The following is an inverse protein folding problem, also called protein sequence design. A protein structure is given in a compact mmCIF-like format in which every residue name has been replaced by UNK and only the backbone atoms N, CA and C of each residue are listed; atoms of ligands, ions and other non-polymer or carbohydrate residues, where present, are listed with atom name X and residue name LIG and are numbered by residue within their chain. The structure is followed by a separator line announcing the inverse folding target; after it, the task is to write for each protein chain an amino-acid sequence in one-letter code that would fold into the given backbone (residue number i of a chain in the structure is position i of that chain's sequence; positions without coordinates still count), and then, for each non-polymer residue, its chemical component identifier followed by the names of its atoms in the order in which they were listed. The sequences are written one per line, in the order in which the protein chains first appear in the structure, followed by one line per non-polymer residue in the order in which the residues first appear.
data_IF_066616371899
#
_entry.id   IF_066616371899
#
_cell.length_a   1.000
_cell.length_b   1.000
_cell.length_c   1.000
_cell.angle_alpha   90.00
_cell.angle_beta   90.00
_cell.angle_gamma   90.00
#
_symmetry.space_group_name_H-M   'P 1'
#
loop_
_entity.id
_entity.type
_entity.pdbx_description
1 polymer ?
#
# COMPACT_ATOMS: atom_id res chain seq x y z
N UNK A 1 3.95 -17.28 -2.73
CA UNK A 1 4.28 -16.64 -3.97
C UNK A 1 5.63 -17.32 -4.84
N UNK A 2 6.75 -16.98 -3.85
CA UNK A 2 8.19 -16.98 -4.24
C UNK A 2 8.49 -18.24 -4.56
N UNK A 3 8.11 -19.79 -4.43
CA UNK A 3 7.98 -20.74 -4.19
C UNK A 3 7.79 -21.05 -5.67
N UNK A 4 6.65 -20.62 -6.05
CA UNK A 4 5.97 -20.58 -7.37
C UNK A 4 6.31 -19.49 -8.70
N UNK A 5 7.39 -19.32 -8.53
CA UNK A 5 7.47 -18.02 -9.41
C UNK A 5 7.31 -16.22 -9.58
N UNK A 6 6.84 -16.48 -8.71
CA UNK A 6 5.98 -15.23 -8.37
C UNK A 6 6.56 -13.85 -8.01
N UNK A 7 7.06 -12.75 -8.92
CA UNK A 7 7.98 -12.00 -8.20
C UNK A 7 7.57 -10.82 -7.45
N UNK A 8 6.00 -11.06 -7.58
CA UNK A 8 5.34 -9.53 -6.50
C UNK A 8 4.33 -9.83 -6.16
N UNK A 9 3.58 -9.14 -5.02
CA UNK A 9 2.02 -9.47 -4.77
C UNK A 9 1.82 -7.85 -4.85
N UNK A 10 0.51 -7.94 -5.18
CA UNK A 10 -0.63 -6.84 -4.76
C UNK A 10 -1.55 -6.79 -3.41
N UNK A 11 -1.27 -5.60 -2.92
CA UNK A 11 -1.87 -4.80 -1.85
C UNK A 11 -2.79 -3.58 -1.96
N UNK A 12 -4.01 -3.51 -1.34
CA UNK A 12 -4.82 -2.62 -0.94
C UNK A 12 -4.08 -1.29 -0.18
N UNK A 13 -4.24 -0.14 -0.40
CA UNK A 13 -3.71 1.11 -0.17
C UNK A 13 -4.22 1.50 2.01
N UNK A 14 -4.96 0.03 2.20
CA UNK A 14 -5.28 0.23 3.56
C UNK A 14 -5.85 -1.57 4.02
N UNK A 15 -5.38 -1.78 4.74
CA UNK A 15 -6.01 -3.14 5.75
C UNK A 15 -6.94 -2.65 6.50
N UNK A 16 -8.33 -3.30 6.37
CA UNK A 16 -8.80 -2.80 7.62
C UNK A 16 -9.37 -1.09 7.93
N UNK A 17 -8.98 -0.60 6.91
CA UNK A 17 -8.79 0.72 7.57
C UNK A 17 -7.93 1.30 8.14
N UNK A 18 -7.16 0.28 8.35
CA UNK A 18 -5.55 0.64 9.08
C UNK A 18 -4.54 1.26 7.96
N UNK A 19 -3.88 2.21 8.16
CA UNK A 19 -2.69 2.96 6.66
C UNK A 19 -1.35 0.93 6.93
N UNK A 20 -0.73 1.37 5.92
CA UNK A 20 0.08 0.48 5.42
C UNK A 20 1.38 0.72 6.44
N UNK A 21 1.57 2.09 6.93
CA UNK A 21 2.69 2.11 7.95
C UNK A 21 2.40 1.94 9.82
N UNK A 22 1.38 1.25 10.16
CA UNK A 22 1.09 0.64 11.66
C UNK A 22 2.19 -0.40 11.94
N UNK A 23 2.23 -0.51 12.71
CA UNK A 23 3.18 -1.13 13.32
C UNK A 23 3.47 -2.65 12.69
N UNK A 24 1.99 -2.87 12.61
CA UNK A 24 2.10 -4.96 12.38
C UNK A 24 1.91 -4.92 11.09
N UNK A 25 1.82 -4.14 10.28
CA UNK A 25 2.54 -4.52 8.93
C UNK A 25 4.22 -4.17 8.39
N UNK A 26 4.94 -4.27 9.16
CA UNK A 26 6.14 -4.25 9.14
C UNK A 26 7.15 -5.45 9.01
N UNK A 27 6.15 -6.20 9.60
CA UNK A 27 6.75 -7.92 9.40
C UNK A 27 6.28 -8.40 7.78
N UNK A 28 5.33 -7.80 7.23
CA UNK A 28 5.21 -8.26 6.02
C UNK A 28 5.88 -8.13 4.96
N UNK A 29 6.47 -6.10 5.40
CA UNK A 29 6.96 -5.35 4.67
C UNK A 29 8.87 -5.92 4.63
N UNK A 30 9.07 -6.49 5.50
CA UNK A 30 10.45 -7.04 5.78
C UNK A 30 10.69 -8.21 5.16
N UNK A 31 9.47 -9.35 5.40
CA UNK A 31 9.22 -10.27 4.31
C UNK A 31 9.31 -10.37 3.09
N UNK A 32 9.07 -9.31 2.31
CA UNK A 32 9.07 -8.92 0.84
C UNK A 32 10.51 -8.93 0.69
N UNK A 33 11.05 -7.73 1.65
CA UNK A 33 12.44 -7.74 1.27
C UNK A 33 12.83 -8.69 1.33
N UNK A 34 13.00 -9.41 2.00
CA UNK A 34 13.80 -10.59 2.35
C UNK A 34 14.01 -11.27 1.36
N UNK A 35 12.61 -11.62 0.90
CA UNK A 35 12.54 -12.60 -0.29
C UNK A 35 12.84 -11.71 -1.81
N UNK A 36 12.95 -10.84 -1.96
CA UNK A 36 13.21 -10.07 -3.14
C UNK A 36 11.74 -9.82 -3.94
N UNK A 37 10.52 -9.64 -3.20
CA UNK A 37 9.29 -10.02 -3.77
C UNK A 37 8.86 -8.43 -4.01
N UNK A 38 8.30 -7.45 -4.95
CA UNK A 38 7.88 -6.02 -5.33
C UNK A 38 6.10 -6.23 -4.57
N UNK A 39 5.92 -5.43 -3.82
CA UNK A 39 4.49 -4.96 -3.82
C UNK A 39 4.01 -4.10 -4.46
N UNK A 40 3.23 -3.94 -5.39
CA UNK A 40 2.39 -3.46 -5.96
C UNK A 40 1.07 -2.50 -4.98
N UNK A 41 1.44 -1.47 -4.39
CA UNK A 41 -0.14 -0.77 -3.52
C UNK A 41 -1.37 -0.78 -4.89
N UNK A 42 -2.39 -0.64 -4.57
CA UNK A 42 -3.42 -0.36 -5.70
C UNK A 42 -4.72 0.15 -4.42
N UNK A 43 -5.24 1.31 -4.59
CA UNK A 43 -6.15 2.31 -4.12
C UNK A 43 -7.54 1.14 -3.94
N UNK A 44 -7.67 1.36 -2.59
CA UNK A 44 -9.18 0.19 -2.43
C UNK A 44 -9.43 1.06 -0.75
N UNK A 45 -10.73 0.32 -0.85
CA UNK A 45 -12.12 1.79 0.16
C UNK A 45 -11.28 2.85 0.31
N UNK A 46 -11.46 3.83 -1.04
CA UNK A 46 -11.05 4.86 -0.50
C UNK A 46 -11.35 6.19 0.96
N UNK A 47 -10.70 6.86 1.21
CA UNK A 47 -11.11 8.02 1.64
C UNK A 47 -12.21 8.48 1.23
N UNK A 48 -13.18 9.02 2.13
CA UNK A 48 -14.25 9.75 1.79
C UNK A 48 -15.16 9.39 0.71
N UNK A 49 -15.38 8.13 0.56
CA UNK A 49 -15.81 7.33 0.32
C UNK A 49 -17.78 7.92 -0.04
N UNK A 50 -18.56 8.18 1.12
CA UNK A 50 -19.75 8.91 1.29
C UNK A 50 -19.58 10.50 0.41
N UNK A 51 -18.46 10.90 0.06
CA UNK A 51 -18.61 12.62 -0.16
C UNK A 51 -18.13 12.24 -1.77
N UNK A 52 -18.04 11.34 -2.36
CA UNK A 52 -17.20 10.75 -3.82
C UNK A 52 -18.01 9.82 -4.45
N UNK A 53 -19.43 9.87 -4.49
CA UNK A 53 -20.03 8.79 -4.84
C UNK A 53 -20.59 8.89 -6.20
N UNK A 54 -20.51 10.10 -7.12
CA UNK A 54 -21.44 10.97 -8.47
C UNK A 54 -20.22 11.16 -8.62
N UNK A 55 -20.51 11.12 -10.18
CA UNK A 55 -19.33 11.94 -11.28
C UNK A 55 -18.20 11.09 -11.11
N UNK A 56 -17.84 10.33 -11.15
CA UNK A 56 -16.57 9.30 -11.33
C UNK A 56 -15.81 9.70 -10.48
N UNK A 57 -15.92 10.48 -9.38
CA UNK A 57 -15.25 10.70 -8.31
C UNK A 57 -14.15 9.75 -7.67
N UNK A 58 -14.76 8.22 -7.00
CA UNK A 58 -13.75 7.70 -6.87
C UNK A 58 -12.82 7.46 -7.74
N UNK A 59 -12.60 7.65 -9.16
CA UNK A 59 -11.54 7.26 -9.76
C UNK A 59 -10.82 8.65 -10.15
N UNK A 60 -11.24 9.65 -9.92
CA UNK A 60 -11.00 11.41 -10.53
C UNK A 60 -10.06 11.66 -9.15
N UNK A 61 -10.51 11.67 -7.64
CA UNK A 61 -10.04 12.05 -6.41
C UNK A 61 -10.06 10.99 -5.72
N UNK A 62 -10.69 9.76 -5.61
CA UNK A 62 -11.13 9.23 -4.61
C UNK A 62 -9.31 8.07 -4.95
N UNK A 63 -9.13 7.25 -5.67
CA UNK A 63 -7.80 6.61 -5.66
C UNK A 63 -6.70 7.38 -5.79
N UNK A 64 -6.39 8.42 -6.59
CA UNK A 64 -5.16 9.38 -5.91
C UNK A 64 -5.05 9.66 -4.92
N UNK A 65 -6.06 10.19 -4.19
CA UNK A 65 -6.22 10.57 -2.42
C UNK A 65 -5.20 9.31 -2.12
N UNK A 66 -5.89 8.21 -2.50
CA UNK A 66 -5.73 6.66 -1.32
C UNK A 66 -4.25 6.69 -1.75
N UNK A 67 -3.96 6.74 -2.95
CA UNK A 67 -2.77 6.23 -3.43
C UNK A 67 -1.81 7.43 -2.55
N UNK A 68 -1.82 8.26 -2.23
CA UNK A 68 -0.76 9.44 -1.73
C UNK A 68 -1.34 9.11 -0.11
N UNK A 69 -2.19 8.94 0.48
CA UNK A 69 -2.30 8.65 1.61
C UNK A 69 -1.35 7.88 1.72
N UNK A 70 -1.71 6.24 1.03
CA UNK A 70 -0.74 4.77 1.20
C UNK A 70 0.90 5.41 1.37
N UNK A 71 1.33 6.39 0.67
CA UNK A 71 2.71 7.09 0.20
C UNK A 71 3.41 7.47 1.72
N UNK A 72 2.44 8.87 2.00
CA UNK A 72 2.59 9.32 3.55
C UNK A 72 2.91 8.05 4.04
N UNK A 73 2.09 7.64 4.37
CA UNK A 73 1.57 6.38 5.15
C UNK A 73 3.62 5.62 5.63
N UNK A 74 3.51 5.28 4.31
CA UNK A 74 4.58 4.48 4.50
C UNK A 74 6.06 5.35 4.73
N UNK A 75 6.76 6.26 4.09
CA UNK A 75 7.06 7.36 4.17
C UNK A 75 7.60 7.65 5.52
N UNK A 76 6.26 8.29 6.25
CA UNK A 76 6.14 9.30 7.76
C UNK A 76 6.64 8.17 8.43
N UNK A 77 6.22 6.67 8.44
CA UNK A 77 6.23 5.72 9.49
C UNK A 77 7.15 5.07 9.75
N UNK A 78 8.40 5.40 8.72
CA UNK A 78 9.68 5.08 8.67
C UNK A 78 9.99 3.54 8.01
N UNK A 79 8.75 2.92 7.26
CA UNK A 79 9.00 1.74 7.18
C UNK A 79 9.76 1.73 5.53
N UNK A 80 10.18 2.45 4.55
CA UNK A 80 11.15 2.50 3.87
C UNK A 80 12.43 3.05 4.61
N UNK A 81 13.30 3.20 5.43
CA UNK A 81 14.01 3.64 6.06
C UNK A 81 14.43 1.87 6.85
N UNK A 82 13.32 1.54 7.43
CA UNK A 82 13.59 0.03 7.98
C UNK A 82 13.75 -0.88 6.80
N UNK A 83 13.16 -0.66 6.06
CA UNK A 83 13.07 -2.20 4.79
C UNK A 83 14.05 -1.43 3.41
N UNK A 84 15.22 -0.61 3.70
CA UNK A 84 15.75 -0.17 2.47
C UNK A 84 15.33 -0.93 0.94
N UNK A 85 16.05 -2.27 1.07
CA UNK A 85 15.73 -2.89 -0.29
C UNK A 85 14.55 -2.88 -0.95
N UNK A 86 13.23 -3.28 -0.39
CA UNK A 86 11.67 -2.96 -0.55
C UNK A 86 11.66 -2.17 -1.77
N UNK A 87 11.75 -3.24 -2.51
CA UNK A 87 10.57 -2.81 -4.49
C UNK A 87 9.67 -2.69 -4.07
N UNK A 88 8.47 -1.74 -3.65
CA UNK A 88 7.23 -0.89 -3.96
C UNK A 88 6.93 -0.03 -4.91
N UNK A 89 5.90 0.22 -5.65
CA UNK A 89 4.79 0.56 -7.01
C UNK A 89 3.18 0.58 -6.17
#
# INVERSE_FOLDING_TARGET
AKKIGLVGVQIGSNVNQLNLGEPQFLEFFATCESLGIAVFVHPWEMMGEKDIQKYWLPWLVGMPAETSRAICSLIFSGVLEKCKDLRIC
#
